data_IF_718282873384
#
_entry.id   IF_718282873384
#
_cell.length_a   1.000
_cell.length_b   1.000
_cell.length_c   1.000
_cell.angle_alpha   90.00
_cell.angle_beta   90.00
_cell.angle_gamma   90.00
#
_symmetry.space_group_name_H-M   'P 1'
#
loop_
_entity.id
_entity.type
_entity.pdbx_description
1 polymer ?
#
# COMPACT_ATOMS: atom_id res chain seq x y z
N UNK A 1 -27.92 -39.27 -6.85
CA UNK A 1 -28.62 -38.01 -7.30
C UNK A 1 -29.58 -37.19 -6.45
N UNK A 2 -29.07 -36.24 -6.04
CA UNK A 2 -28.57 -35.17 -6.49
C UNK A 2 -27.62 -34.33 -5.52
N UNK A 3 -26.51 -33.51 -6.11
CA UNK A 3 -25.74 -33.27 -5.07
C UNK A 3 -26.48 -32.04 -4.65
N UNK A 4 -26.04 -31.62 -3.34
CA UNK A 4 -26.01 -30.30 -2.09
C UNK A 4 -25.40 -28.84 -3.18
N UNK A 5 -26.22 -28.14 -4.03
CA UNK A 5 -25.91 -26.88 -4.52
C UNK A 5 -25.60 -26.22 -3.02
N UNK A 6 -24.34 -25.74 -2.79
CA UNK A 6 -23.42 -24.87 -1.99
C UNK A 6 -24.07 -23.43 -2.90
N UNK A 7 -24.85 -22.54 -2.60
CA UNK A 7 -25.18 -21.14 -3.38
C UNK A 7 -23.91 -20.76 -2.56
N UNK A 8 -23.08 -20.24 -3.88
CA UNK A 8 -22.47 -19.18 -4.06
C UNK A 8 -22.62 -18.16 -3.46
N UNK A 9 -21.97 -17.66 -2.35
CA UNK A 9 -22.13 -15.98 -2.05
C UNK A 9 -21.41 -15.45 -3.53
N UNK A 10 -22.80 -14.81 -3.84
CA UNK A 10 -22.54 -13.27 -4.93
C UNK A 10 -21.48 -12.52 -4.10
N UNK A 11 -20.28 -12.39 -4.27
CA UNK A 11 -19.50 -11.30 -3.51
C UNK A 11 -19.77 -10.17 -4.49
N UNK A 12 -20.94 -9.46 -3.85
CA UNK A 12 -21.09 -8.21 -4.15
C UNK A 12 -19.94 -7.16 -3.96
N UNK A 13 -19.43 -6.82 -5.22
CA UNK A 13 -18.77 -5.97 -4.99
C UNK A 13 -18.94 -4.33 -5.05
N UNK A 14 -19.99 -4.03 -4.19
CA UNK A 14 -20.42 -2.50 -4.36
C UNK A 14 -19.83 -1.49 -3.83
N UNK A 15 -18.51 -1.50 -3.05
CA UNK A 15 -17.94 -0.55 -2.21
C UNK A 15 -16.33 0.13 -2.75
N UNK A 16 -16.11 0.81 -4.21
CA UNK A 16 -15.36 1.30 -4.95
C UNK A 16 -13.79 1.57 -3.92
N UNK A 17 -14.14 2.31 -2.86
CA UNK A 17 -12.95 2.57 -1.71
C UNK A 17 -14.43 2.88 -0.30
N UNK A 18 -13.93 1.28 0.66
CA UNK A 18 -14.59 1.28 1.82
C UNK A 18 -14.72 2.65 2.86
N UNK A 19 -15.41 2.65 3.42
CA UNK A 19 -15.66 4.33 4.27
C UNK A 19 -15.04 3.59 5.80
N UNK A 20 -14.44 4.64 6.66
CA UNK A 20 -14.12 4.09 8.08
C UNK A 20 -12.70 3.71 7.67
N UNK A 21 -12.86 3.04 9.54
CA UNK A 21 -11.48 2.18 9.44
C UNK A 21 -11.95 0.65 10.41
N UNK A 22 -11.22 -0.16 9.61
CA UNK A 22 -12.02 -1.91 9.89
C UNK A 22 -10.68 -2.41 10.83
N UNK A 23 -10.45 -3.23 11.32
CA UNK A 23 -9.20 -3.89 12.12
C UNK A 23 -8.87 -4.95 11.27
N UNK A 24 -7.32 -5.03 10.66
CA UNK A 24 -7.38 -6.10 10.28
C UNK A 24 -6.98 -7.64 10.95
N UNK A 25 -7.64 -8.69 10.33
CA UNK A 25 -7.76 -9.97 10.54
C UNK A 25 -6.97 -10.41 11.46
N UNK A 26 -5.84 -10.10 10.86
CA UNK A 26 -4.33 -10.32 11.62
C UNK A 26 -3.49 -9.97 12.89
N UNK A 27 -3.61 -8.69 12.34
CA UNK A 27 -2.53 -7.25 13.74
C UNK A 27 -3.58 -7.17 14.70
N UNK A 28 -5.26 -7.23 14.50
CA UNK A 28 -5.93 -5.79 14.91
C UNK A 28 -6.02 -4.18 14.82
N UNK A 29 -5.13 -4.59 13.81
CA UNK A 29 -4.79 -2.77 13.90
C UNK A 29 -5.16 -2.17 12.89
N UNK A 30 -5.47 -0.58 13.23
CA UNK A 30 -6.88 0.03 12.52
C UNK A 30 -6.26 0.18 10.94
N UNK A 31 -6.75 -0.54 9.91
CA UNK A 31 -6.72 -0.02 8.11
C UNK A 31 -7.61 1.20 7.42
N UNK A 32 -7.41 1.31 6.85
CA UNK A 32 -8.16 2.45 6.07
C UNK A 32 -8.39 1.53 4.54
N UNK A 33 -9.78 1.86 4.19
CA UNK A 33 -10.18 1.52 2.62
C UNK A 33 -9.10 2.13 1.96
N UNK A 34 -9.21 1.47 0.18
CA UNK A 34 -8.18 1.71 -0.47
C UNK A 34 -9.09 1.92 -1.89
N UNK A 35 -8.99 3.09 -2.76
CA UNK A 35 -9.75 2.57 -4.43
C UNK A 35 -9.28 1.45 -4.87
N UNK A 36 -10.50 0.67 -5.61
CA UNK A 36 -10.21 -0.46 -6.29
C UNK A 36 -9.01 -0.54 -6.97
N UNK A 37 -8.65 0.93 -8.17
CA UNK A 37 -7.92 1.14 -9.15
C UNK A 37 -6.57 1.02 -7.98
N UNK A 38 -6.25 1.19 -7.42
CA UNK A 38 -5.09 1.14 -5.93
C UNK A 38 -4.33 -0.47 -6.38
N UNK A 39 -5.50 -0.65 -6.11
CA UNK A 39 -5.32 -2.42 -5.56
C UNK A 39 -4.73 -3.18 -7.09
N UNK A 40 -6.37 -2.65 -8.30
CA UNK A 40 -5.80 -3.19 -9.78
C UNK A 40 -4.26 -2.50 -9.85
N UNK A 41 -3.81 -1.59 -9.53
CA UNK A 41 -2.46 -1.83 -10.70
C UNK A 41 -1.24 -2.20 -9.48
N UNK A 42 -1.85 -2.50 -8.50
CA UNK A 42 0.07 -2.97 -7.45
C UNK A 42 -0.53 -4.76 -7.42
N UNK A 43 -1.63 -5.19 -7.62
CA UNK A 43 -1.41 -7.19 -7.46
C UNK A 43 -0.48 -7.08 -8.97
N UNK A 44 0.06 -8.41 -9.05
CA UNK A 44 0.43 -8.96 -10.01
C UNK A 44 -0.76 -9.66 -10.75
N UNK A 45 -0.10 -9.72 -12.29
CA UNK A 45 -1.45 -10.57 -13.10
C UNK A 45 -1.90 -11.73 -12.84
N UNK A 46 -1.33 -12.57 -12.22
CA UNK A 46 -1.52 -13.82 -10.71
C UNK A 46 -2.67 -14.04 -10.24
N UNK A 47 -2.29 -12.92 -9.34
CA UNK A 47 -3.75 -12.08 -8.53
C UNK A 47 -4.62 -11.69 -8.69
N UNK A 48 -4.37 -10.61 -10.55
CA UNK A 48 -5.44 -10.74 -10.51
C UNK A 48 -6.62 -10.86 -11.37
N UNK A 49 -6.15 -12.59 -11.88
CA UNK A 49 -6.27 -13.37 -12.78
C UNK A 49 -7.70 -14.09 -11.76
N UNK A 50 -7.35 -14.12 -10.37
CA UNK A 50 -7.65 -14.67 -9.19
C UNK A 50 -9.03 -14.20 -8.65
N UNK A 51 -8.82 -12.81 -8.48
CA UNK A 51 -9.82 -11.67 -7.79
C UNK A 51 -10.70 -11.70 -8.51
N UNK A 52 -12.23 -11.90 -8.08
CA UNK A 52 -13.21 -11.25 -8.86
C UNK A 52 -13.29 -10.18 -9.37
N UNK A 53 -13.03 -9.21 -8.37
CA UNK A 53 -12.89 -7.70 -8.70
C UNK A 53 -12.40 -6.72 -7.33
N UNK A 54 -11.65 -5.77 -7.67
CA UNK A 54 -10.83 -5.07 -6.86
C UNK A 54 -11.08 -4.38 -5.78
N UNK A 55 -12.34 -4.04 -5.76
CA UNK A 55 -13.46 -3.25 -4.58
C UNK A 55 -13.48 -3.36 -3.26
N UNK A 56 -12.95 -3.19 -2.27
CA UNK A 56 -13.60 -2.92 -1.17
C UNK A 56 -12.71 -3.27 -0.02
N UNK A 57 -11.51 -3.34 -0.80
CA UNK A 57 -9.87 -3.58 0.17
C UNK A 57 -9.41 -2.45 1.01
N UNK A 58 -8.87 -3.01 2.24
CA UNK A 58 -8.39 -2.13 3.25
C UNK A 58 -6.63 -2.36 3.09
N UNK A 59 -6.19 -1.64 3.59
CA UNK A 59 -4.84 -1.22 3.55
C UNK A 59 -3.91 -1.37 4.91
N UNK A 60 -3.62 -2.66 5.50
CA UNK A 60 -2.93 -2.95 6.37
C UNK A 60 -1.35 -2.42 6.91
N UNK A 61 -1.31 -0.74 7.17
CA UNK A 61 -0.20 -0.13 7.43
C UNK A 61 0.79 -0.69 8.25
N UNK A 62 0.42 -1.48 9.46
CA UNK A 62 1.50 -2.40 10.30
C UNK A 62 2.57 -2.72 9.46
N UNK A 63 3.94 -2.40 10.01
CA UNK A 63 5.23 -2.87 9.48
C UNK A 63 5.51 -4.54 9.88
N UNK A 64 4.93 -4.73 11.03
CA UNK A 64 5.44 -6.37 11.40
C UNK A 64 3.99 -7.25 10.65
N UNK A 65 3.14 -6.66 9.94
CA UNK A 65 2.06 -7.54 9.67
C UNK A 65 2.55 -8.00 8.41
N UNK A 66 2.00 -9.55 7.41
CA UNK A 66 2.47 -9.65 6.36
C UNK A 66 1.31 -9.20 5.33
N UNK A 67 -0.12 -9.33 5.94
CA UNK A 67 -1.06 -8.74 5.21
C UNK A 67 -0.97 -7.27 4.80
N UNK A 68 -1.03 -7.33 3.34
CA UNK A 68 -0.78 -5.35 2.57
C UNK A 68 -2.55 -5.40 2.43
N UNK A 69 -3.18 -6.14 1.94
CA UNK A 69 -4.44 -6.18 1.99
C UNK A 69 -5.24 -7.00 2.19
N UNK A 70 -6.51 -6.50 2.42
CA UNK A 70 -7.96 -7.60 3.19
C UNK A 70 -8.74 -6.74 2.93
N UNK A 71 -10.33 -7.74 2.72
CA UNK A 71 -11.28 -7.73 2.26
C UNK A 71 -12.58 -8.71 2.55
N UNK A 72 -12.84 -9.09 3.86
CA UNK A 72 -13.27 -10.05 4.74
C UNK A 72 -12.14 -10.61 5.18
N UNK A 73 -12.40 -11.85 4.54
CA UNK A 73 -11.24 -13.35 4.87
C UNK A 73 -10.35 -13.53 3.59
N UNK A 74 -10.46 -12.43 2.18
CA UNK A 74 -9.42 -12.57 1.68
C UNK A 74 -8.10 -11.33 1.46
N UNK A 75 -7.22 -12.41 1.88
CA UNK A 75 -5.93 -11.63 2.55
C UNK A 75 -5.04 -11.90 1.21
N UNK A 76 -4.37 -10.15 0.93
CA UNK A 76 -3.33 -10.25 -0.05
C UNK A 76 -2.18 -9.97 0.71
N UNK A 77 -0.65 -10.18 0.52
CA UNK A 77 0.03 -10.10 1.18
C UNK A 77 1.53 -9.62 0.14
N UNK A 78 2.60 -9.41 0.44
CA UNK A 78 4.15 -9.17 -0.58
C UNK A 78 4.00 -10.14 -1.30
N UNK A 79 3.27 -11.35 -1.52
CA UNK A 79 3.90 -12.16 -2.70
C UNK A 79 2.45 -11.81 -3.70
N UNK A 80 1.63 -11.28 -3.22
CA UNK A 80 0.28 -11.14 -4.55
C UNK A 80 0.96 -9.39 -4.75
N UNK A 81 1.64 -8.79 -4.90
CA UNK A 81 1.77 -7.24 -5.13
C UNK A 81 3.24 -7.50 -6.01
N UNK A 82 2.70 -6.42 -7.29
CA UNK A 82 3.75 -6.31 -8.19
C UNK A 82 4.95 -5.34 -7.88
N UNK A 83 4.61 -4.73 -7.11
CA UNK A 83 5.90 -3.78 -5.72
C UNK A 83 6.21 -4.31 -4.87
N UNK A 84 7.49 -4.05 -3.99
CA UNK A 84 7.57 -4.41 -2.53
C UNK A 84 6.86 -3.38 -2.00
N UNK A 85 6.15 -3.68 -0.89
CA UNK A 85 5.30 -2.51 0.32
C UNK A 85 6.25 -2.65 0.92
N UNK A 86 7.24 -0.86 1.11
CA UNK A 86 8.21 -0.53 1.77
C UNK A 86 8.05 0.29 2.95
N UNK A 87 6.79 -0.66 3.52
CA UNK A 87 6.04 0.04 5.30
C UNK A 87 6.44 -1.29 5.84
N UNK A 88 6.28 -3.15 5.11
CA UNK A 88 6.88 -3.96 6.03
C UNK A 88 8.16 -3.81 6.26
N UNK A 89 8.12 -5.03 7.35
CA UNK A 89 9.43 -5.07 8.19
C UNK A 89 10.26 -6.26 7.11
N UNK A 90 11.61 -5.40 7.13
CA UNK A 90 12.23 -6.64 5.86
C UNK A 90 12.31 -6.03 4.44
N UNK A 91 11.14 -4.82 4.18
CA UNK A 91 11.35 -4.31 2.72
C UNK A 91 12.24 -3.84 2.46
N UNK A 92 12.41 -4.12 1.21
CA UNK A 92 13.79 -3.78 0.50
C UNK A 92 13.79 -3.37 -1.26
N UNK A 93 13.56 -2.07 -1.72
CA UNK A 93 13.48 -1.15 -0.72
C UNK A 93 12.77 -0.74 -0.11
N UNK A 94 12.90 -0.01 1.14
CA UNK A 94 11.93 0.34 2.59
C UNK A 94 11.36 1.76 1.67
N UNK A 95 10.54 1.13 0.16
CA UNK A 95 10.02 2.74 -0.52
C UNK A 95 9.19 3.30 0.36
N UNK A 96 9.12 4.55 0.55
CA UNK A 96 8.03 5.61 1.66
C UNK A 96 7.64 7.07 0.37
N UNK A 97 7.89 6.99 -0.70
CA UNK A 97 7.09 7.77 -2.20
C UNK A 97 7.48 6.95 -3.50
N UNK A 98 6.40 5.74 -3.82
CA UNK A 98 6.02 5.03 -5.33
C UNK A 98 6.15 6.25 -6.71
N UNK A 99 5.50 7.52 -6.12
CA UNK A 99 5.74 7.84 -7.51
C UNK A 99 7.57 8.81 -8.06
N UNK A 100 8.31 9.02 -7.27
CA UNK A 100 9.85 9.65 -7.40
C UNK A 100 10.72 8.67 -6.35
N UNK A 101 9.98 7.22 -6.32
CA UNK A 101 11.28 6.39 -5.60
C UNK A 101 12.18 6.64 -4.24
N UNK A 102 11.60 7.30 -3.66
CA UNK A 102 12.52 7.49 -2.32
C UNK A 102 11.81 6.64 -1.23
N UNK A 103 13.10 6.31 -1.01
CA UNK A 103 13.42 4.85 0.05
C UNK A 103 13.68 5.57 1.48
N UNK A 104 13.78 4.91 2.39
CA UNK A 104 14.26 5.09 3.39
C UNK A 104 15.87 4.88 3.57
N UNK A 105 16.59 3.74 2.75
CA UNK A 105 17.92 3.89 2.15
C UNK A 105 18.27 4.69 1.77
N UNK A 106 17.46 5.50 0.70
CA UNK A 106 18.10 6.81 -0.02
C UNK A 106 17.76 7.73 0.59
N UNK A 107 17.41 8.24 1.95
CA UNK A 107 16.83 9.39 2.77
C UNK A 107 18.67 9.01 3.57
N UNK A 108 18.45 7.77 3.83
CA UNK A 108 19.55 7.66 5.12
C UNK A 108 21.14 8.06 4.37
N UNK A 109 21.24 7.61 3.40
CA UNK A 109 22.26 7.88 2.43
C UNK A 109 22.56 9.36 2.20
N UNK A 110 21.89 9.88 1.77
CA UNK A 110 21.99 12.07 2.07
C UNK A 110 21.96 12.59 3.25
N UNK A 111 21.75 11.96 4.10
CA UNK A 111 21.76 12.04 6.25
C UNK A 111 22.97 12.09 6.18
N UNK A 112 23.74 10.74 5.73
CA UNK A 112 24.85 10.64 6.60
C UNK A 112 26.17 11.34 5.50
N UNK A 113 25.79 11.08 4.50
CA UNK A 113 26.79 12.10 3.60
C UNK A 113 26.72 13.20 4.12
N UNK A 114 25.59 14.40 4.15
CA UNK A 114 25.30 16.01 4.20
C UNK A 114 24.92 16.34 5.40
N UNK A 115 24.29 15.79 6.45
CA UNK A 115 23.85 16.01 7.72
C UNK A 115 22.00 16.33 7.21
N UNK A 116 21.89 16.55 6.12
CA UNK A 116 20.29 16.50 5.42
C UNK A 116 20.27 15.83 4.60
N UNK A 117 18.57 15.96 4.30
CA UNK A 117 18.14 15.46 2.90
C UNK A 117 17.35 15.88 2.39
N UNK A 118 17.19 15.79 1.02
CA UNK A 118 16.62 16.65 -0.24
C UNK A 118 15.13 15.96 -0.77
N UNK A 119 14.76 15.14 0.18
CA UNK A 119 13.33 14.35 -0.12
C UNK A 119 12.45 14.76 0.00
N UNK A 120 12.13 15.63 0.13
CA UNK A 120 10.39 16.35 1.25
C UNK A 120 10.57 17.86 -0.45
N UNK A 121 11.64 18.39 -0.34
CA UNK A 121 11.72 19.20 -1.54
C UNK A 121 11.51 18.72 -2.72
N UNK A 122 12.63 17.80 -3.28
CA UNK A 122 12.65 17.32 -4.51
C UNK A 122 10.82 16.67 -5.26
N UNK A 123 10.33 15.99 -3.66
CA UNK A 123 9.17 15.48 -4.38
C UNK A 123 7.69 16.15 -4.13
N UNK A 124 7.94 17.46 -3.70
CA UNK A 124 7.44 18.78 -3.98
C UNK A 124 7.17 18.78 -5.44
N UNK A 125 8.70 19.21 -5.56
CA UNK A 125 8.79 19.82 -6.92
C UNK A 125 8.19 19.02 -7.90
N UNK A 126 8.09 17.92 -7.66
CA UNK A 126 7.86 16.58 -8.51
C UNK A 126 6.62 16.47 -8.74
N UNK A 127 5.82 17.31 -7.70
CA UNK A 127 4.20 16.70 -7.36
C UNK A 127 3.76 18.13 -8.18
N UNK A 128 4.41 18.76 -8.82
CA UNK A 128 4.03 20.38 -9.28
C UNK A 128 4.10 19.84 -10.99
N UNK A 129 5.55 19.48 -10.90
CA UNK A 129 5.94 18.87 -12.74
C UNK A 129 6.84 17.93 -12.78
N UNK A 130 6.39 16.29 -13.15
CA UNK A 130 5.90 16.12 -13.83
C UNK A 130 4.28 15.79 -13.50
N UNK A 131 4.10 15.99 -12.20
CA UNK A 131 2.84 15.78 -11.29
C UNK A 131 3.31 13.78 -10.99
N UNK A 132 1.98 13.83 -9.67
CA UNK A 132 2.28 12.49 -8.93
C UNK A 132 0.71 11.90 -9.36
N UNK A 133 0.55 10.26 -9.19
CA UNK A 133 -0.08 9.44 -9.34
C UNK A 133 0.06 8.76 -8.17
N UNK A 134 0.10 9.45 -6.36
CA UNK A 134 -0.28 8.66 -5.52
C UNK A 134 -1.39 7.65 -4.89
N UNK A 135 -2.76 7.85 -5.49
CA UNK A 135 -3.69 7.14 -5.68
C UNK A 135 -3.70 5.99 -6.71
N UNK A 136 -2.90 5.81 -7.47
CA UNK A 136 -2.56 4.48 -8.22
C UNK A 136 -1.52 3.81 -7.79
N UNK A 137 -0.20 4.88 -7.53
CA UNK A 137 1.24 4.07 -7.46
C UNK A 137 1.44 3.94 -5.56
N UNK A 138 0.98 4.26 -4.80
CA UNK A 138 0.96 4.10 -2.91
C UNK A 138 0.26 3.09 -2.64
N UNK A 139 0.66 2.07 -2.11
CA UNK A 139 -0.12 1.37 -1.55
C UNK A 139 -1.32 1.77 -0.65
N UNK A 140 -0.83 2.96 -0.11
CA UNK A 140 -1.85 3.51 1.16
C UNK A 140 -3.42 4.17 -0.05
N UNK A 141 -3.03 4.17 -1.19
CA UNK A 141 -4.08 5.04 -2.18
C UNK A 141 -3.81 6.90 -2.14
N UNK A 142 -2.97 6.80 -0.77
CA UNK A 142 -2.86 8.38 -0.39
C UNK A 142 -1.39 9.04 -0.41
N UNK A 143 -0.98 10.47 -0.23
CA UNK A 143 -0.10 11.41 -0.92
C UNK A 143 0.83 10.49 0.48
N UNK A 144 2.31 10.39 -0.16
CA UNK A 144 3.30 9.66 0.76
C UNK A 144 4.12 11.30 1.17
N UNK A 145 4.00 12.29 1.41
CA UNK A 145 4.35 13.03 2.38
C UNK A 145 4.32 13.08 3.49
N UNK A 146 3.45 12.47 4.26
CA UNK A 146 3.26 12.15 5.70
C UNK A 146 4.47 11.17 6.12
N UNK A 147 4.31 9.88 4.90
CA UNK A 147 5.20 8.80 5.38
C UNK A 147 6.72 9.02 5.34
N UNK A 148 7.12 10.05 4.03
CA UNK A 148 8.40 10.42 4.09
C UNK A 148 8.79 11.14 5.06
N UNK A 149 8.10 11.89 5.73
CA UNK A 149 8.52 12.90 6.84
C UNK A 149 8.40 12.27 8.43
N UNK A 150 7.81 11.08 8.22
CA UNK A 150 8.23 10.06 9.54
C UNK A 150 9.17 9.40 9.19
N UNK A 151 9.78 8.80 8.03
CA UNK A 151 10.15 7.93 7.64
C UNK A 151 11.91 8.74 8.15
N UNK A 152 12.22 10.63 7.84
CA UNK A 152 13.26 11.86 8.06
C UNK A 152 13.27 11.74 9.53
N UNK A 153 11.97 11.73 10.37
CA UNK A 153 12.50 11.77 11.87
C UNK A 153 12.99 10.75 12.21
N UNK A 154 12.59 9.58 12.14
CA UNK A 154 12.89 8.18 12.70
C UNK A 154 14.47 7.98 12.07
N UNK A 155 15.02 8.49 11.17
CA UNK A 155 16.39 8.62 10.92
C UNK A 155 17.57 9.52 11.24
N UNK A 156 16.31 10.55 11.57
CA UNK A 156 17.26 11.35 12.55
C UNK A 156 17.63 11.37 13.92
N UNK A 157 16.36 10.58 14.70
CA UNK A 157 16.87 10.25 15.97
C UNK A 157 17.69 8.91 16.33
#
# INVERSE_FOLDING_TARGET
>A
MFSTFKVKEEHNCCTPQPKGKVECPECGQKAKGVLGKTVEHLVTEETKAKLDCFDGFYYCKTPSCEVVYFRGDEILTQENMSVVVGCKEGASPATVCYCFEWSKEKIKAELEATGKTTALEDIKAKMEDPGCSCEILNPSGGCCLGDVSKAIKELQS
#
